data_IF_987631149010
#
_entry.id   IF_987631149010
#
_cell.length_a   1.000
_cell.length_b   1.000
_cell.length_c   1.000
_cell.angle_alpha   90.00
_cell.angle_beta   90.00
_cell.angle_gamma   90.00
#
_symmetry.space_group_name_H-M   'P 1'
#
loop_
_entity.id
_entity.type
_entity.pdbx_description
1 polymer ?
#
# COMPACT_ATOMS: atom_id res chain seq x y z
N UNK A 1 1.32 -22.41 19.06
CA UNK A 1 0.70 -21.02 18.13
C UNK A 1 1.76 -19.89 18.48
N UNK A 2 2.04 -19.31 19.74
CA UNK A 2 2.73 -18.52 20.30
C UNK A 2 4.20 -18.88 19.77
N UNK A 3 4.38 -19.50 20.00
CA UNK A 3 6.45 -20.00 19.55
C UNK A 3 6.29 -19.60 18.06
N UNK A 4 5.30 -19.80 17.22
CA UNK A 4 5.23 -19.13 15.60
C UNK A 4 5.26 -17.48 15.21
N UNK A 5 4.53 -17.30 16.78
CA UNK A 5 4.49 -15.50 16.34
C UNK A 5 5.96 -15.05 16.52
N UNK A 6 6.87 -15.68 17.37
CA UNK A 6 8.40 -15.40 17.44
C UNK A 6 9.35 -15.03 16.12
N UNK A 7 9.05 -16.01 15.41
CA UNK A 7 9.91 -16.25 14.36
C UNK A 7 9.10 -15.01 12.39
N UNK A 8 7.69 -14.78 13.29
CA UNK A 8 7.00 -14.03 12.16
C UNK A 8 7.20 -12.30 11.79
N UNK A 9 7.63 -12.36 11.06
CA UNK A 9 7.84 -10.28 10.78
C UNK A 9 6.49 -9.86 11.08
N UNK A 10 5.11 -10.60 10.64
CA UNK A 10 3.91 -9.78 11.06
C UNK A 10 2.94 -10.93 11.48
N UNK A 11 2.20 -10.48 12.44
CA UNK A 11 0.78 -11.81 13.12
C UNK A 11 -0.61 -10.41 12.71
N UNK A 12 -1.45 -10.95 12.17
CA UNK A 12 -2.63 -10.70 11.58
C UNK A 12 -3.45 -11.23 12.83
N UNK A 13 -3.67 -11.31 14.49
CA UNK A 13 -4.89 -12.05 14.79
C UNK A 13 -5.96 -11.09 14.77
N UNK A 14 -7.21 -11.62 14.94
CA UNK A 14 -8.47 -10.79 15.24
C UNK A 14 -8.47 -10.85 16.97
N UNK A 15 -9.38 -10.28 17.57
CA UNK A 15 -8.94 -10.37 19.06
C UNK A 15 -9.88 -11.58 19.66
N UNK A 16 -10.12 -12.20 18.94
CA UNK A 16 -10.47 -13.63 20.09
C UNK A 16 -9.03 -14.58 20.14
N UNK A 17 -8.58 -14.44 18.74
CA UNK A 17 -7.25 -15.26 18.49
C UNK A 17 -6.23 -14.85 19.47
N UNK A 18 -6.13 -13.05 19.49
CA UNK A 18 -5.25 -12.35 20.15
C UNK A 18 -5.41 -12.70 21.85
N UNK A 19 -6.83 -12.58 22.30
CA UNK A 19 -6.83 -12.78 23.72
C UNK A 19 -6.33 -14.57 24.27
N UNK A 20 -6.34 -15.35 23.04
CA UNK A 20 -6.17 -16.82 23.02
C UNK A 20 -4.44 -16.67 23.51
N UNK A 21 -4.00 -16.26 22.31
CA UNK A 21 -2.60 -15.86 22.54
C UNK A 21 -1.87 -15.30 23.62
N UNK A 22 -2.35 -14.66 23.97
CA UNK A 22 -1.90 -13.81 25.12
C UNK A 22 -2.56 -13.91 26.71
N UNK A 23 -3.16 -15.32 26.84
CA UNK A 23 -4.20 -15.64 27.92
C UNK A 23 -5.07 -14.28 28.38
N UNK A 24 -5.52 -13.53 27.78
CA UNK A 24 -6.25 -12.69 27.80
C UNK A 24 -7.76 -12.69 28.05
N UNK A 25 -8.83 -12.12 29.12
CA UNK A 25 -10.27 -12.36 28.74
C UNK A 25 -10.72 -12.30 28.03
N UNK A 26 -11.59 -12.51 26.52
CA UNK A 26 -12.66 -11.86 25.71
C UNK A 26 -13.37 -11.61 26.11
N UNK A 27 -14.18 -10.48 26.05
CA UNK A 27 -15.17 -9.97 25.92
C UNK A 27 -16.26 -9.53 24.67
N UNK A 28 -17.24 -9.64 24.29
CA UNK A 28 -17.93 -8.86 23.28
C UNK A 28 -18.12 -7.89 23.28
N UNK A 29 -18.62 -6.87 22.27
CA UNK A 29 -19.34 -5.41 22.25
C UNK A 29 -17.91 -4.52 22.39
N UNK A 30 -18.28 -3.80 22.72
CA UNK A 30 -16.85 -2.21 22.39
C UNK A 30 -15.94 -2.56 23.22
N UNK A 31 -14.54 -2.41 22.95
CA UNK A 31 -13.30 -2.37 23.59
C UNK A 31 -13.15 -0.89 24.10
N UNK A 32 -12.25 -1.19 25.11
CA UNK A 32 -11.43 0.50 25.51
C UNK A 32 -10.25 0.44 24.60
N UNK A 33 -9.47 1.96 24.00
CA UNK A 33 -8.41 1.75 23.87
C UNK A 33 -7.42 1.36 24.66
N UNK A 34 -7.23 1.35 25.85
CA UNK A 34 -6.07 1.26 27.23
C UNK A 34 -6.24 -0.58 27.22
N UNK A 35 -7.69 -1.57 26.60
CA UNK A 35 -7.35 -2.69 26.71
C UNK A 35 -6.81 -2.93 25.20
N UNK A 36 -6.88 -2.59 24.16
CA UNK A 36 -6.31 -2.62 22.69
C UNK A 36 -4.97 -2.42 23.01
N UNK A 37 -4.54 -1.53 23.42
CA UNK A 37 -2.83 -1.04 23.82
C UNK A 37 -2.15 -2.10 24.53
N UNK A 38 -3.19 -2.51 26.29
CA UNK A 38 -2.49 -3.50 26.46
C UNK A 38 -2.29 -4.86 26.10
N UNK A 39 -3.46 -5.36 24.89
CA UNK A 39 -3.40 -6.46 24.53
C UNK A 39 -2.62 -6.53 22.92
N UNK A 40 -2.13 -5.45 22.46
CA UNK A 40 -1.14 -5.22 21.51
C UNK A 40 0.59 -5.63 22.62
N UNK A 41 0.57 -4.93 23.41
CA UNK A 41 1.95 -4.77 24.15
C UNK A 41 2.23 -6.63 24.20
N UNK A 42 0.99 -6.65 24.66
CA UNK A 42 1.26 -8.71 25.17
C UNK A 42 2.04 -9.24 23.97
N UNK A 43 1.04 -9.12 22.77
CA UNK A 43 1.50 -9.53 21.26
C UNK A 43 2.95 -9.39 20.78
N UNK A 44 3.36 -7.96 21.22
CA UNK A 44 4.74 -7.92 20.88
C UNK A 44 5.42 -8.39 21.90
N UNK A 45 5.00 -8.95 22.81
CA UNK A 45 5.96 -9.67 23.50
C UNK A 45 6.16 -10.79 23.32
N UNK A 46 5.62 -11.62 22.02
CA UNK A 46 5.87 -12.70 21.53
C UNK A 46 6.52 -13.05 20.90
N UNK A 47 7.39 -11.81 20.13
CA UNK A 47 8.29 -11.81 19.26
C UNK A 47 8.29 -11.34 17.97
N UNK A 48 7.02 -11.08 17.44
CA UNK A 48 6.76 -10.72 16.22
C UNK A 48 7.03 -9.25 16.33
N UNK A 49 7.45 -8.69 14.58
CA UNK A 49 7.98 -7.18 14.75
C UNK A 49 6.51 -6.14 14.35
N UNK A 50 5.97 -6.57 13.59
CA UNK A 50 4.47 -6.11 13.67
C UNK A 50 3.69 -6.62 13.65
N UNK A 51 2.44 -5.84 14.80
CA UNK A 51 1.24 -6.72 15.07
C UNK A 51 -0.22 -5.79 14.34
N UNK A 52 -0.80 -6.52 13.23
CA UNK A 52 -2.17 -6.07 13.12
C UNK A 52 -3.38 -7.08 13.57
N UNK A 53 -3.81 -6.01 14.69
CA UNK A 53 -4.96 -6.70 15.17
C UNK A 53 -6.11 -6.19 14.89
N UNK A 54 -7.38 -7.39 14.36
CA UNK A 54 -8.74 -7.15 13.29
C UNK A 54 -9.69 -6.72 14.05
N UNK A 55 -10.65 -6.21 13.85
CA UNK A 55 -12.08 -6.63 14.26
C UNK A 55 -12.00 -5.44 15.50
N UNK A 56 -11.22 -4.82 15.52
CA UNK A 56 -11.45 -3.68 16.93
C UNK A 56 -12.70 -2.21 16.52
N UNK A 57 -13.83 -2.54 18.14
CA UNK A 57 -14.89 -1.43 17.47
C UNK A 57 -14.66 -0.83 18.94
N UNK A 58 -14.36 0.94 18.98
CA UNK A 58 -14.38 1.49 20.19
C UNK A 58 -16.18 2.30 19.72
N UNK A 59 -16.46 2.45 18.91
CA UNK A 59 -17.74 2.57 18.94
C UNK A 59 -19.19 2.03 17.82
N UNK A 60 -20.17 2.09 18.34
CA UNK A 60 -21.33 1.19 17.46
C UNK A 60 -21.17 1.57 15.94
N UNK A 61 -21.16 0.53 15.44
CA UNK A 61 -21.63 0.66 14.00
C UNK A 61 -20.11 1.06 12.97
N UNK A 62 -19.16 1.01 13.94
CA UNK A 62 -17.64 1.15 13.21
C UNK A 62 -16.63 -0.16 13.58
N UNK A 63 -15.70 -0.86 12.66
CA UNK A 63 -14.92 -1.83 13.03
C UNK A 63 -13.38 -1.42 12.12
N UNK A 64 -12.64 -1.89 12.63
CA UNK A 64 -10.98 -1.16 12.25
C UNK A 64 -10.14 -2.27 12.54
N UNK A 65 -8.73 -1.78 12.31
CA UNK A 65 -7.98 -2.49 12.26
C UNK A 65 -6.69 -1.56 13.03
N UNK A 66 -5.97 -2.59 13.85
CA UNK A 66 -4.99 -1.35 14.93
C UNK A 66 -3.67 -1.86 14.21
N UNK A 67 -2.75 -1.35 13.56
CA UNK A 67 -1.36 -1.49 13.26
C UNK A 67 -0.36 -0.82 13.87
N UNK A 68 0.51 -1.94 14.83
CA UNK A 68 1.35 -1.87 15.44
C UNK A 68 3.30 -1.70 15.01
N UNK A 69 3.92 -0.66 15.35
CA UNK A 69 5.31 -1.17 14.55
C UNK A 69 5.79 -1.88 16.30
N UNK A 70 6.42 -2.81 16.98
CA UNK A 70 6.44 -3.46 17.43
C UNK A 70 8.44 -2.28 18.27
N UNK A 71 8.95 -2.10 16.87
CA UNK A 71 10.59 -1.84 17.42
C UNK A 71 10.16 -0.01 17.78
N UNK A 72 9.34 0.62 16.70
CA UNK A 72 9.33 2.18 16.73
C UNK A 72 8.06 2.13 18.22
N UNK A 73 7.49 1.72 18.56
CA UNK A 73 6.07 1.58 19.19
C UNK A 73 4.77 2.13 18.73
N UNK A 74 5.12 2.60 17.49
CA UNK A 74 4.36 3.34 16.27
C UNK A 74 2.87 2.25 16.70
N UNK A 75 1.94 3.43 16.53
CA UNK A 75 0.37 2.85 16.49
C UNK A 75 -0.60 3.47 15.80
N UNK A 76 -1.15 3.30 14.68
CA UNK A 76 -1.97 3.73 13.94
C UNK A 76 -3.37 2.49 13.61
N UNK A 77 -4.50 3.68 13.50
CA UNK A 77 -5.67 3.08 13.38
C UNK A 77 -6.65 3.31 12.23
N UNK A 78 -7.15 2.22 11.56
CA UNK A 78 -7.45 2.22 10.33
C UNK A 78 -9.49 1.69 10.54
N UNK A 79 -10.14 2.37 10.35
CA UNK A 79 -11.56 2.33 10.95
C UNK A 79 -12.82 2.51 9.47
N UNK A 80 -13.52 1.45 9.43
CA UNK A 80 -14.89 1.68 8.49
C UNK A 80 -15.85 1.64 9.08
N UNK A 81 -16.82 1.79 8.17
CA UNK A 81 -18.24 1.24 8.82
C UNK A 81 -18.87 -0.43 8.40
N UNK A 82 -19.06 -1.14 9.77
CA UNK A 82 -19.58 -2.82 9.64
C UNK A 82 -20.79 -2.64 8.95
N UNK A 83 -20.11 -3.76 8.28
CA UNK A 83 -21.71 -3.91 7.51
C UNK A 83 -21.74 -5.30 8.36
N UNK A 84 -23.60 -5.52 9.00
CA UNK A 84 -23.92 -5.94 9.85
C UNK A 84 -23.85 -7.57 9.35
N UNK A 85 -22.70 -8.24 8.38
CA UNK A 85 -23.57 -9.75 8.04
C UNK A 85 -21.49 -10.44 8.76
N UNK A 86 -21.52 -11.45 9.32
CA UNK A 86 -20.77 -12.11 10.07
C UNK A 86 -20.38 -13.20 8.59
N UNK A 87 -19.42 -13.63 7.99
CA UNK A 87 -18.87 -14.42 7.02
C UNK A 87 -17.72 -15.37 7.03
N UNK A 88 -17.67 -16.34 6.52
CA UNK A 88 -16.33 -17.21 7.20
C UNK A 88 -15.58 -16.45 5.69
N UNK A 89 -14.24 -16.84 5.78
CA UNK A 89 -13.11 -16.91 5.21
C UNK A 89 -13.08 -15.26 5.16
N UNK A 90 -13.40 -14.15 5.38
CA UNK A 90 -13.17 -12.91 5.41
C UNK A 90 -11.37 -12.77 6.24
N UNK A 91 -11.14 -13.35 7.22
CA UNK A 91 -9.51 -12.99 7.57
C UNK A 91 -8.48 -14.12 7.13
N UNK A 92 -8.73 -14.71 6.13
CA UNK A 92 -8.36 -15.33 4.91
C UNK A 92 -7.97 -14.33 3.49
N UNK A 93 -9.05 -14.26 3.04
CA UNK A 93 -9.33 -13.03 2.12
C UNK A 93 -8.44 -11.59 2.63
N UNK A 94 -8.27 -11.39 3.80
CA UNK A 94 -7.79 -9.73 4.42
C UNK A 94 -6.32 -10.40 4.49
N UNK A 95 -5.52 -11.36 5.20
CA UNK A 95 -3.87 -11.50 5.23
C UNK A 95 -3.64 -12.24 3.40
N UNK A 96 -4.45 -12.29 2.60
CA UNK A 96 -4.13 -12.86 0.64
C UNK A 96 -3.57 -11.43 0.77
N UNK A 97 -4.89 -10.69 0.60
CA UNK A 97 -4.81 -9.06 0.05
C UNK A 97 -3.82 -8.19 0.68
N UNK A 98 -3.51 -8.40 2.04
CA UNK A 98 -2.59 -7.80 3.08
C UNK A 98 -1.05 -8.18 2.74
N UNK A 99 -0.76 -9.36 2.17
CA UNK A 99 0.38 -9.94 1.88
C UNK A 99 0.83 -9.61 0.23
N UNK A 100 -0.15 -9.73 -0.86
CA UNK A 100 0.09 -8.89 -1.85
C UNK A 100 0.63 -7.77 -2.10
N UNK A 101 -0.60 -7.17 -0.61
CA UNK A 101 0.08 -5.49 -1.13
C UNK A 101 1.38 -4.80 0.24
N UNK A 102 2.03 -5.80 0.88
CA UNK A 102 3.19 -5.54 1.18
C UNK A 102 4.28 -6.31 0.25
N UNK A 103 3.88 -7.42 -0.70
CA UNK A 103 5.03 -7.80 -1.95
C UNK A 103 5.01 -6.74 -2.82
N UNK A 104 3.94 -6.10 -2.59
CA UNK A 104 4.12 -4.83 -4.00
C UNK A 104 4.67 -3.23 -2.95
N UNK A 105 5.81 -3.45 -1.72
CA UNK A 105 5.87 -2.47 -1.47
C UNK A 105 5.38 -1.51 -0.34
N UNK A 106 3.79 -1.58 -0.63
CA UNK A 106 2.91 -0.65 0.33
C UNK A 106 3.64 -1.27 1.77
N UNK A 107 3.39 -0.40 2.44
CA UNK A 107 3.72 -0.40 4.19
C UNK A 107 2.82 -0.79 4.63
N UNK A 108 2.71 -1.26 6.06
CA UNK A 108 2.02 -2.10 7.07
C UNK A 108 1.07 -1.74 7.24
N UNK A 109 0.37 -0.43 7.32
CA UNK A 109 -0.66 0.44 7.61
C UNK A 109 -1.40 0.60 6.03
N UNK A 110 -0.76 1.22 4.99
CA UNK A 110 -1.15 1.02 3.73
C UNK A 110 -2.14 -0.63 3.07
N UNK A 111 -1.14 -1.70 3.53
CA UNK A 111 -1.67 -2.83 3.49
C UNK A 111 -2.62 -3.14 4.09
N UNK A 112 -3.03 -2.77 5.36
CA UNK A 112 -3.86 -3.10 6.04
C UNK A 112 -5.23 -2.46 5.75
N UNK A 113 -5.18 -1.33 5.33
CA UNK A 113 -6.04 -0.15 5.36
C UNK A 113 -6.80 -0.93 3.61
N UNK A 114 -5.89 -1.63 2.53
CA UNK A 114 -6.40 -1.93 1.58
C UNK A 114 -7.12 -3.47 2.16
N UNK A 115 -6.34 -4.54 2.83
CA UNK A 115 -6.92 -5.11 2.86
C UNK A 115 -8.53 -5.16 3.22
N UNK A 116 -8.68 -4.46 4.65
CA UNK A 116 -10.22 -3.86 4.92
C UNK A 116 -11.11 -3.64 3.94
N UNK A 117 -10.75 -2.78 3.10
CA UNK A 117 -11.71 -2.55 2.09
C UNK A 117 -11.89 -3.28 0.84
N UNK A 118 -10.72 -4.31 0.42
CA UNK A 118 -11.21 -5.39 -0.11
C UNK A 118 -11.97 -5.92 0.78
N UNK A 119 -11.98 -6.67 2.19
CA UNK A 119 -12.95 -7.13 2.56
C UNK A 119 -14.33 -7.07 2.64
N UNK A 120 -14.62 -5.40 3.23
CA UNK A 120 -16.01 -4.70 3.42
C UNK A 120 -16.37 -4.84 1.82
N UNK A 121 -15.54 -4.89 0.62
CA UNK A 121 -16.47 -4.89 -0.79
C UNK A 121 -16.50 -6.24 -1.40
N UNK A 122 -15.51 -7.54 -0.58
CA UNK A 122 -16.48 -8.67 -0.51
C UNK A 122 -17.61 -9.01 0.25
N UNK A 123 -17.95 -8.54 1.52
CA UNK A 123 -19.07 -9.00 2.10
C UNK A 123 -19.92 -8.07 1.23
N UNK A 124 -20.04 -6.55 0.80
CA UNK A 124 -20.88 -6.19 0.17
C UNK A 124 -21.39 -6.86 -1.16
N UNK A 125 -20.58 -7.04 -1.96
CA UNK A 125 -20.79 -8.10 -3.00
C UNK A 125 -22.12 -9.37 -2.51
N UNK A 126 -21.88 -9.69 -1.36
CA UNK A 126 -22.45 -11.05 -0.94
C UNK A 126 -23.71 -10.39 -0.11
N UNK A 127 -24.03 -9.07 0.03
CA UNK A 127 -25.17 -9.26 0.81
C UNK A 127 -26.52 -9.55 0.62
N UNK A 128 -26.71 -9.38 -0.42
CA UNK A 128 -27.81 -9.73 -1.35
C UNK A 128 -28.20 -10.88 -1.32
N UNK A 129 -27.32 -12.04 -1.55
CA UNK A 129 -27.04 -13.56 -1.61
C UNK A 129 -27.04 -14.57 -0.44
N UNK A 130 -28.73 -14.75 -0.44
CA UNK A 130 -29.18 -15.46 1.00
C UNK A 130 -28.21 -17.58 1.06
N UNK A 131 -28.45 -17.58 -0.42
CA UNK A 131 -27.59 -18.90 -1.17
C UNK A 131 -26.29 -18.72 -0.25
N UNK A 132 -25.51 -17.83 -0.36
CA UNK A 132 -23.94 -17.88 -0.65
C UNK A 132 -23.42 -17.61 1.17
N UNK A 133 -23.88 -18.62 1.78
CA UNK A 133 -24.03 -18.79 3.34
C UNK A 133 -22.76 -18.95 3.47
N UNK A 134 -21.45 -19.89 2.77
CA UNK A 134 -20.28 -20.34 2.99
C UNK A 134 -19.23 -19.41 2.93
N UNK A 135 -19.34 -18.33 2.70
CA UNK A 135 -18.23 -17.46 2.58
C UNK A 135 -18.30 -15.86 1.74
N UNK A 136 -17.39 -15.04 1.21
CA UNK A 136 -17.47 -13.90 0.31
C UNK A 136 -17.36 -14.01 -1.23
N UNK A 137 -18.60 -13.80 -1.47
CA UNK A 137 -17.95 -12.94 -3.20
C UNK A 137 -16.85 -12.26 -3.73
N UNK A 138 -15.56 -12.66 -2.86
CA UNK A 138 -14.37 -12.10 -3.00
C UNK A 138 -13.67 -11.50 -4.57
N UNK A 139 -14.67 -12.92 -5.50
CA UNK A 139 -14.25 -12.61 -7.11
C UNK A 139 -14.53 -11.13 -7.53
N UNK A 140 -15.47 -10.79 -7.15
CA UNK A 140 -16.24 -9.87 -7.62
C UNK A 140 -15.20 -8.25 -7.46
N UNK A 141 -14.91 -8.15 -5.53
CA UNK A 141 -13.92 -7.34 -5.27
C UNK A 141 -12.48 -7.03 -5.74
N UNK A 142 -11.93 -8.18 -6.53
CA UNK A 142 -10.42 -8.02 -7.60
C UNK A 142 -10.36 -7.21 -7.85
N UNK A 143 -11.56 -6.23 -8.98
CA UNK A 143 -10.60 -5.05 -9.40
C UNK A 143 -10.26 -3.92 -8.68
N UNK A 144 -10.49 -3.81 -7.38
CA UNK A 144 -10.09 -3.05 -6.52
C UNK A 144 -8.80 -3.09 -6.44
N UNK A 145 -8.35 -4.53 -5.84
CA UNK A 145 -6.76 -4.76 -6.05
C UNK A 145 -5.72 -4.59 -7.28
N UNK A 146 -6.52 -4.99 -7.93
CA UNK A 146 -5.90 -4.88 -9.16
C UNK A 146 -5.72 -3.05 -9.49
N UNK A 147 -6.51 -2.35 -9.38
CA UNK A 147 -6.19 -0.80 -9.43
C UNK A 147 -5.45 -0.04 -8.41
N UNK A 148 -5.60 -1.05 -6.99
CA UNK A 148 -4.72 -0.08 -5.94
C UNK A 148 -3.46 -0.73 -5.79
N UNK A 149 -3.50 -1.92 -6.82
CA UNK A 149 -1.82 -2.28 -6.72
C UNK A 149 -1.05 -2.79 -8.17
N UNK A 150 -1.79 -1.78 -9.21
CA UNK A 150 -0.95 -1.62 -10.51
C UNK A 150 0.03 -1.19 -10.28
N UNK A 151 0.93 -0.85 -11.27
CA UNK A 151 2.45 -0.20 -11.09
C UNK A 151 1.82 1.38 -12.31
N UNK A 152 1.84 2.40 -11.72
CA UNK A 152 1.18 3.44 -12.74
C UNK A 152 2.20 3.72 -14.09
N UNK A 153 1.54 3.73 -14.99
CA UNK A 153 2.52 4.06 -16.27
C UNK A 153 2.32 5.33 -16.26
N UNK A 154 3.90 5.97 -16.47
CA UNK A 154 3.47 7.56 -17.06
C UNK A 154 3.97 7.32 -18.30
N UNK A 155 3.52 8.21 -19.64
CA UNK A 155 4.07 8.50 -20.67
C UNK A 155 4.73 9.58 -21.24
N UNK A 156 6.12 9.53 -20.97
CA UNK A 156 7.18 10.62 -22.03
C UNK A 156 6.85 10.94 -23.51
N UNK A 157 6.30 12.28 -24.21
CA UNK A 157 5.93 12.54 -25.33
C UNK A 157 7.86 13.01 -25.72
N UNK A 158 8.53 11.99 -26.53
CA UNK A 158 9.62 12.57 -26.98
C UNK A 158 9.57 13.40 -28.09
N UNK A 159 8.53 13.53 -29.19
CA UNK A 159 8.25 14.30 -30.20
C UNK A 159 8.02 15.52 -29.53
N UNK A 160 8.42 15.97 -28.43
CA UNK A 160 7.43 17.41 -27.82
C UNK A 160 9.50 17.22 -27.08
N UNK A 161 10.24 17.30 -27.29
CA UNK A 161 11.66 17.08 -26.45
C UNK A 161 12.91 17.66 -27.41
N UNK A 162 12.50 18.93 -27.93
CA UNK A 162 13.60 19.43 -28.49
C UNK A 162 14.92 19.65 -27.64
N UNK A 163 15.00 19.97 -26.39
CA UNK A 163 15.72 20.43 -25.75
C UNK A 163 15.89 19.69 -24.15
N UNK A 164 16.88 19.86 -23.54
CA UNK A 164 16.65 19.86 -22.31
C UNK A 164 15.77 20.40 -20.93
N UNK A 165 15.51 21.28 -21.55
CA UNK A 165 14.10 22.11 -20.66
C UNK A 165 13.03 21.73 -20.97
N UNK A 166 12.91 21.01 -22.49
CA UNK A 166 11.36 20.55 -23.09
C UNK A 166 11.56 18.94 -22.24
N UNK A 167 12.66 18.55 -21.82
CA UNK A 167 12.57 17.10 -21.11
C UNK A 167 11.74 17.64 -19.90
N UNK A 168 12.36 18.07 -19.33
CA UNK A 168 12.42 18.88 -17.49
C UNK A 168 10.46 19.39 -17.85
N UNK A 169 10.04 19.91 -18.91
CA UNK A 169 8.71 20.37 -18.65
C UNK A 169 7.76 18.97 -18.69
N UNK A 170 8.27 18.34 -20.15
CA UNK A 170 7.68 16.98 -20.39
C UNK A 170 7.77 16.13 -19.08
N UNK A 171 8.31 15.67 -17.88
CA UNK A 171 8.44 15.32 -16.77
C UNK A 171 7.66 16.01 -15.82
N UNK A 172 7.59 16.99 -15.67
CA UNK A 172 6.50 18.25 -15.18
C UNK A 172 5.08 17.75 -15.26
N UNK A 173 4.72 18.35 -16.63
CA UNK A 173 3.68 17.44 -16.90
C UNK A 173 3.07 16.31 -16.79
N UNK A 174 3.71 14.84 -16.59
CA UNK A 174 3.65 13.71 -16.95
C UNK A 174 3.49 13.16 -15.24
N UNK A 175 4.72 13.93 -14.58
CA UNK A 175 4.53 13.47 -13.24
C UNK A 175 4.13 14.04 -11.98
N UNK A 176 3.80 15.43 -12.49
CA UNK A 176 3.03 16.53 -11.42
C UNK A 176 1.98 16.41 -11.68
N UNK A 177 1.04 17.33 -10.98
CA UNK A 177 -0.41 17.79 -10.72
C UNK A 177 -0.45 18.75 -11.27
N UNK A 178 0.76 19.69 -11.81
CA UNK A 178 0.74 20.99 -12.35
C UNK A 178 0.81 22.34 -11.33
N UNK A 179 0.39 21.55 -9.74
CA UNK A 179 0.92 22.36 -8.97
C UNK A 179 2.12 23.30 -8.14
N UNK A 180 3.17 22.29 -8.73
CA UNK A 180 4.81 22.95 -8.36
C UNK A 180 5.55 22.46 -9.66
N UNK A 181 6.60 23.16 -10.13
CA UNK A 181 7.38 22.88 -11.29
C UNK A 181 8.55 21.91 -10.61
N UNK A 182 9.11 20.96 -11.28
CA UNK A 182 10.60 20.48 -10.44
C UNK A 182 11.96 21.42 -10.39
N UNK A 183 13.05 21.29 -9.99
CA UNK A 183 13.87 22.17 -10.17
C UNK A 183 14.85 22.18 -11.27
N UNK A 184 14.30 21.37 -12.42
CA UNK A 184 14.57 21.46 -13.93
C UNK A 184 16.73 21.03 -13.93
N UNK A 185 16.68 19.98 -12.97
CA UNK A 185 18.38 19.39 -12.90
C UNK A 185 18.37 18.00 -12.67
N UNK A 186 19.29 17.14 -12.49
CA UNK A 186 19.13 15.88 -12.36
C UNK A 186 19.03 15.26 -11.08
N UNK A 187 18.84 16.13 -9.56
CA UNK A 187 18.67 15.87 -8.30
C UNK A 187 17.23 16.05 -8.54
N UNK A 188 16.38 16.91 -9.22
CA UNK A 188 15.06 17.32 -8.92
C UNK A 188 14.58 16.00 -9.51
N UNK A 189 14.85 14.97 -10.82
CA UNK A 189 14.42 14.42 -11.47
C UNK A 189 14.66 13.28 -10.38
N UNK A 190 15.39 12.78 -10.15
CA UNK A 190 16.09 11.78 -8.98
C UNK A 190 14.72 11.49 -7.54
N UNK A 191 14.66 13.06 -7.54
CA UNK A 191 13.12 13.36 -6.30
C UNK A 191 12.11 13.29 -6.80
N UNK A 192 11.69 13.38 -7.93
CA UNK A 192 10.03 13.21 -8.67
C UNK A 192 10.03 12.04 -8.94
N UNK A 193 10.98 10.81 -9.86
CA UNK A 193 11.08 10.06 -9.38
C UNK A 193 10.77 8.64 -8.12
N UNK A 194 11.37 9.21 -6.61
CA UNK A 194 11.00 8.69 -5.48
C UNK A 194 9.75 8.68 -5.28
N UNK A 195 8.99 10.44 -5.90
CA UNK A 195 7.38 10.13 -5.41
C UNK A 195 7.01 10.79 -3.58
N UNK A 196 6.15 10.96 -3.49
CA UNK A 196 5.65 11.91 -2.15
C UNK A 196 5.56 12.93 -2.63
N UNK A 197 5.78 13.49 -3.35
CA UNK A 197 4.82 14.71 -4.20
C UNK A 197 4.54 14.19 -5.99
N UNK A 198 3.50 15.24 -6.83
CA UNK A 198 2.92 14.63 -7.61
C UNK A 198 2.59 13.45 -7.76
N UNK A 199 2.60 12.70 -8.53
CA UNK A 199 1.24 11.76 -8.97
C UNK A 199 0.95 9.93 -8.62
N UNK A 200 2.66 10.33 -7.83
CA UNK A 200 2.65 8.98 -7.28
C UNK A 200 3.42 8.90 -5.73
N UNK A 201 3.07 7.89 -5.23
CA UNK A 201 3.69 7.96 -3.64
C UNK A 201 4.92 7.59 -3.44
N UNK A 202 5.82 7.87 -2.46
CA UNK A 202 6.71 7.91 -2.03
C UNK A 202 7.37 6.87 -1.60
N UNK A 203 8.53 6.06 -2.51
CA UNK A 203 9.14 4.75 -2.99
C UNK A 203 7.80 3.81 -3.39
N UNK A 204 6.69 4.83 -4.61
CA UNK A 204 6.24 3.75 -5.54
C UNK A 204 6.31 3.49 -6.27
N UNK A 205 6.52 2.21 -6.74
CA UNK A 205 7.14 1.62 -8.06
C UNK A 205 6.29 1.94 -8.89
N UNK A 206 7.16 2.51 -10.52
CA UNK A 206 6.32 3.74 -11.16
C UNK A 206 6.88 2.49 -12.81
N UNK A 207 6.02 2.61 -13.60
CA UNK A 207 6.98 2.43 -15.22
C UNK A 207 6.57 3.82 -15.92
N UNK A 208 7.47 3.86 -16.81
CA UNK A 208 8.05 5.21 -17.71
C UNK A 208 8.42 4.86 -18.49
N UNK A 209 7.54 5.14 -19.70
CA UNK A 209 7.53 5.12 -20.98
C UNK A 209 7.92 5.87 -21.74
N UNK A 210 8.80 6.27 -22.56
CA UNK A 210 9.20 7.59 -23.36
C UNK A 210 9.10 7.14 -24.92
N UNK A 211 7.64 7.20 -25.32
CA UNK A 211 7.77 7.30 -26.36
C UNK A 211 8.30 8.40 -27.65
N UNK A 212 8.51 7.81 -28.17
CA UNK A 212 9.79 8.74 -30.05
C UNK A 212 10.90 8.75 -29.35
N UNK A 213 11.22 7.60 -28.73
CA UNK A 213 13.25 8.45 -28.03
C UNK A 213 14.17 8.61 -28.30
N UNK A 214 14.28 7.74 -29.99
CA UNK A 214 14.91 8.15 -31.17
C UNK A 214 15.11 9.77 -31.32
N UNK A 215 14.07 10.25 -31.48
CA UNK A 215 13.81 11.87 -32.28
C UNK A 215 14.25 12.78 -31.07
N UNK A 216 13.67 12.19 -29.88
CA UNK A 216 14.31 12.68 -28.60
C UNK A 216 16.08 12.61 -28.11
N UNK A 217 16.35 11.89 -28.37
CA UNK A 217 17.90 11.15 -27.96
C UNK A 217 19.19 12.03 -29.25
N UNK A 218 18.41 11.91 -30.25
CA UNK A 218 19.01 12.64 -31.25
C UNK A 218 18.72 14.23 -31.19
N UNK A 219 17.69 14.95 -30.75
CA UNK A 219 17.72 16.19 -30.44
C UNK A 219 18.50 17.12 -28.76
N UNK A 220 18.27 15.88 -28.14
CA UNK A 220 19.41 16.35 -26.91
C UNK A 220 20.23 15.55 -27.06
N UNK A 221 21.16 15.09 -27.74
CA UNK A 221 22.48 14.24 -27.69
C UNK A 221 23.11 13.07 -26.71
N UNK A 222 24.08 12.48 -27.08
CA UNK A 222 24.25 10.98 -26.54
C UNK A 222 24.53 11.77 -25.36
N UNK A 223 25.22 12.34 -24.82
CA UNK A 223 25.88 12.73 -23.46
C UNK A 223 25.11 13.76 -22.31
N UNK A 224 24.08 13.82 -22.89
CA UNK A 224 22.66 14.23 -22.40
C UNK A 224 21.58 13.12 -21.70
N UNK A 225 21.05 12.48 -22.56
CA UNK A 225 20.67 11.24 -22.57
C UNK A 225 21.63 10.18 -21.62
N UNK A 226 22.71 10.04 -21.93
CA UNK A 226 23.28 9.13 -20.83
C UNK A 226 23.06 9.31 -19.50
N UNK A 227 23.69 10.80 -19.24
CA UNK A 227 22.80 11.24 -18.03
C UNK A 227 21.92 10.98 -17.33
N UNK A 228 20.52 11.55 -18.07
CA UNK A 228 19.57 10.82 -17.68
C UNK A 228 19.19 10.12 -17.38
N UNK A 229 19.32 8.91 -18.28
CA UNK A 229 19.44 7.37 -18.42
C UNK A 229 20.02 6.88 -16.94
N UNK A 230 21.28 7.38 -16.60
CA UNK A 230 21.41 6.69 -15.25
C UNK A 230 21.06 7.29 -14.51
N UNK A 231 20.27 8.73 -13.83
CA UNK A 231 19.52 8.76 -12.83
C UNK A 231 18.60 8.10 -12.88
N UNK A 232 17.43 7.69 -14.41
CA UNK A 232 16.44 7.03 -14.59
C UNK A 232 16.53 5.66 -13.87
N UNK A 233 17.62 4.99 -14.24
CA UNK A 233 17.98 3.76 -14.06
C UNK A 233 18.09 3.10 -12.97
N UNK A 234 18.96 4.02 -12.09
CA UNK A 234 19.64 3.94 -11.20
C UNK A 234 18.63 3.88 -9.67
N UNK A 235 19.08 2.57 -9.31
CA UNK A 235 18.54 2.00 -7.96
C UNK A 235 18.45 1.68 -6.66
N UNK A 236 19.97 2.81 -6.52
CA UNK A 236 20.72 2.75 -5.30
C UNK A 236 20.25 4.05 -5.02
N UNK A 237 19.34 5.32 -5.73
CA UNK A 237 19.22 6.31 -5.20
C UNK A 237 17.49 6.69 -4.51
N UNK A 238 16.88 5.07 -4.58
CA UNK A 238 15.28 4.98 -3.24
C UNK A 238 14.20 4.81 -4.12
N UNK A 239 14.52 5.02 -5.68
CA UNK A 239 12.84 5.15 -6.90
C UNK A 239 13.27 3.91 -7.14
N UNK A 240 11.67 3.30 -7.71
CA UNK A 240 11.67 1.95 -8.18
C UNK A 240 11.01 1.91 -9.73
N UNK A 241 11.65 3.20 -10.52
CA UNK A 241 11.72 3.27 -11.91
C UNK A 241 12.11 2.16 -12.92
N UNK A 242 10.85 1.68 -13.89
CA UNK A 242 11.19 0.94 -14.72
C UNK A 242 11.12 1.65 -16.18
N UNK A 243 12.01 1.66 -17.26
CA UNK A 243 12.10 2.62 -18.21
C UNK A 243 11.39 1.65 -19.29
N UNK A 244 10.92 2.11 -20.30
CA UNK A 244 10.28 1.68 -21.51
C UNK A 244 10.55 2.39 -22.45
N UNK A 245 11.21 2.08 -23.71
CA UNK A 245 11.78 3.05 -24.66
C UNK A 245 11.04 2.51 -25.99
#
# INVERSE_FOLDING_TARGET
MAALCGEADYILPNLTEACLLTDTPYHEGLWEEMEVKALLKKLAALGAKHVILKGISYEEGRIGNAVYDCARGELRYDFTLRVPRSSHGTGDCFAAAFTGAMMRGKSAFEASKLAARFVVASIRATEDDKEHWYGVKFELALPLLTEALSVPLFELDGSRIASLEDFYAEIDRVLTDGSEKTGHNLSALDDILRGGFGKHAYGQQIRLRWNHFEESAEALGEATVFRLLRVILDRETGHDCKLEI
#
